data_IF_054500359182
#
_entry.id   IF_054500359182
#
_cell.length_a   1.000
_cell.length_b   1.000
_cell.length_c   1.000
_cell.angle_alpha   90.00
_cell.angle_beta   90.00
_cell.angle_gamma   90.00
#
_symmetry.space_group_name_H-M   'P 1'
#
loop_
_entity.id
_entity.type
_entity.pdbx_description
1 polymer ?
#
# COMPACT_ATOMS: atom_id res chain seq x y z
N UNK A 1 -8.87 16.67 5.29
CA UNK A 1 -8.39 17.30 6.64
C UNK A 1 -9.99 16.18 7.57
N UNK A 2 -9.71 15.31 8.54
CA UNK A 2 -10.49 14.98 9.55
C UNK A 2 -9.68 14.71 10.99
N UNK A 3 -10.03 16.12 11.75
CA UNK A 3 -9.37 15.92 12.47
C UNK A 3 -9.39 14.84 13.89
N UNK A 4 -8.56 14.55 15.04
CA UNK A 4 -8.71 13.38 15.27
C UNK A 4 -9.66 12.58 16.17
N UNK A 5 -10.78 13.58 16.16
CA UNK A 5 -11.94 13.85 17.13
C UNK A 5 -12.73 12.92 15.97
N UNK A 6 -13.14 13.01 14.87
CA UNK A 6 -14.01 12.48 13.83
C UNK A 6 -14.29 11.01 13.91
N UNK A 7 -12.64 10.30 13.82
CA UNK A 7 -12.54 9.46 13.75
C UNK A 7 -13.27 8.27 14.89
N UNK A 8 -12.76 8.64 16.13
CA UNK A 8 -13.59 8.12 16.81
C UNK A 8 -15.41 8.32 17.35
N UNK A 9 -15.64 9.07 16.71
CA UNK A 9 -17.29 9.17 16.76
C UNK A 9 -17.51 8.56 15.64
N UNK A 10 -17.09 8.05 14.07
CA UNK A 10 -17.58 7.83 13.53
C UNK A 10 -17.32 6.34 13.63
N UNK A 11 -16.65 5.94 13.95
CA UNK A 11 -16.28 4.59 14.89
C UNK A 11 -17.44 3.68 15.10
N UNK A 12 -17.35 4.79 16.29
CA UNK A 12 -18.78 4.23 17.83
C UNK A 12 -20.53 4.49 16.73
N UNK A 13 -20.32 5.38 15.92
CA UNK A 13 -21.91 5.49 15.06
C UNK A 13 -22.58 4.34 14.30
N UNK A 14 -21.13 3.65 13.88
CA UNK A 14 -21.34 2.48 12.80
C UNK A 14 -21.34 0.96 13.22
N UNK A 15 -20.64 0.64 15.17
CA UNK A 15 -21.57 -0.14 15.79
C UNK A 15 -22.67 0.17 16.24
N UNK A 16 -23.34 1.26 16.63
CA UNK A 16 -24.54 1.60 16.64
C UNK A 16 -25.83 0.75 15.79
N UNK A 17 -25.37 1.07 14.88
CA UNK A 17 -26.19 0.87 13.20
C UNK A 17 -26.63 -0.53 12.75
N UNK A 18 -25.26 -0.83 13.03
CA UNK A 18 -24.97 -2.86 13.22
C UNK A 18 -26.16 -3.84 13.76
N UNK A 19 -26.10 -2.92 15.19
CA UNK A 19 -26.66 -3.45 16.62
C UNK A 19 -28.48 -3.40 16.68
N UNK A 20 -28.67 -2.51 16.02
CA UNK A 20 -30.33 -2.31 15.23
C UNK A 20 -30.94 -3.01 14.35
N UNK A 21 -29.92 -3.70 13.53
CA UNK A 21 -31.09 -4.42 12.37
C UNK A 21 -31.07 -5.91 12.38
N UNK A 22 -30.52 -6.32 13.55
CA UNK A 22 -30.65 -7.75 14.19
C UNK A 22 -31.60 -7.43 15.35
N UNK A 23 -32.92 -7.41 14.82
CA UNK A 23 -34.26 -7.82 15.32
C UNK A 23 -35.47 -7.47 15.37
N UNK A 24 -35.92 -8.73 14.30
CA UNK A 24 -37.88 -8.88 13.87
C UNK A 24 -37.68 -10.22 13.06
N UNK A 25 -38.61 -11.27 13.56
CA UNK A 25 -38.91 -12.48 12.63
C UNK A 25 -39.79 -12.19 12.10
N UNK A 26 -39.93 -13.31 10.93
CA UNK A 26 -40.73 -13.70 9.87
C UNK A 26 -42.56 -13.22 10.38
N UNK A 27 -43.18 -13.03 9.11
CA UNK A 27 -44.61 -13.50 8.45
C UNK A 27 -44.34 -13.50 6.91
N UNK A 28 -44.95 -14.89 7.04
CA UNK A 28 -45.55 -15.22 5.00
C UNK A 28 -46.97 -14.98 4.74
N UNK A 29 -46.94 -14.58 3.44
CA UNK A 29 -48.03 -14.52 2.97
C UNK A 29 -48.12 -14.85 1.56
N UNK A 30 -48.72 -15.89 1.16
CA UNK A 30 -49.10 -16.11 -0.50
C UNK A 30 -49.91 -15.18 -0.49
N UNK A 31 -49.71 -14.58 -2.24
CA UNK A 31 -50.79 -14.38 -3.20
C UNK A 31 -50.46 -14.74 -4.67
N UNK A 32 -51.12 -16.02 -5.18
CA UNK A 32 -51.03 -16.30 -6.59
C UNK A 32 -51.70 -15.21 -7.36
N UNK A 33 -51.50 -14.25 -8.37
CA UNK A 33 -52.84 -14.62 -10.09
C UNK A 33 -51.51 -13.63 -10.99
N UNK A 34 -51.99 -14.28 -12.31
CA UNK A 34 -51.53 -14.78 -13.73
C UNK A 34 -50.93 -13.18 -14.20
N UNK A 35 -50.44 -13.58 -15.36
CA UNK A 35 -50.14 -12.58 -16.35
C UNK A 35 -50.58 -11.25 -17.61
N UNK A 36 -50.14 -10.67 -17.98
CA UNK A 36 -50.88 -10.19 -19.02
C UNK A 36 -49.53 -9.69 -20.14
N UNK A 37 -49.13 -10.51 -21.05
CA UNK A 37 -48.39 -10.27 -22.67
C UNK A 37 -49.51 -9.12 -23.55
N UNK A 38 -48.49 -8.15 -24.05
CA UNK A 38 -49.12 -8.22 -25.16
C UNK A 38 -47.89 -7.50 -26.20
N UNK A 39 -46.95 -7.72 -26.92
CA UNK A 39 -46.60 -7.44 -28.12
C UNK A 39 -47.43 -5.85 -28.66
N UNK A 40 -46.19 -5.41 -29.15
CA UNK A 40 -45.45 -5.01 -30.51
C UNK A 40 -45.19 -3.99 -31.26
N UNK A 41 -44.18 -4.29 -32.53
CA UNK A 41 -43.10 -3.35 -32.91
C UNK A 41 -43.86 -2.08 -33.85
N UNK A 42 -43.12 -1.24 -34.07
CA UNK A 42 -42.79 -0.28 -35.52
C UNK A 42 -42.58 0.99 -34.89
N UNK A 43 -41.35 1.73 -35.99
CA UNK A 43 -40.00 1.75 -36.72
C UNK A 43 -39.51 3.06 -36.84
N UNK A 44 -38.32 3.34 -37.46
CA UNK A 44 -37.45 3.84 -37.82
C UNK A 44 -37.92 5.89 -37.92
N UNK A 45 -36.96 6.21 -37.60
CA UNK A 45 -36.19 7.33 -38.48
C UNK A 45 -34.59 7.89 -37.83
N UNK A 46 -33.75 7.59 -38.93
CA UNK A 46 -32.98 8.40 -38.63
C UNK A 46 -32.61 9.41 -39.16
N UNK A 47 -31.71 10.45 -38.57
CA UNK A 47 -31.54 11.59 -38.79
C UNK A 47 -30.17 12.49 -37.65
N UNK A 48 -29.18 12.49 -38.50
CA UNK A 48 -27.78 13.82 -38.18
C UNK A 48 -27.07 13.39 -37.07
N UNK A 49 -25.80 12.92 -37.12
CA UNK A 49 -24.79 13.50 -36.41
C UNK A 49 -23.88 14.27 -37.03
N UNK A 50 -23.45 15.42 -36.95
CA UNK A 50 -22.14 15.43 -37.84
C UNK A 50 -21.49 16.52 -36.65
N UNK A 51 -20.61 16.15 -36.31
CA UNK A 51 -18.93 16.21 -35.61
C UNK A 51 -18.45 17.44 -34.61
N UNK A 52 -18.20 16.43 -33.56
CA UNK A 52 -17.00 17.25 -33.30
C UNK A 52 -15.99 16.72 -32.55
N UNK A 53 -14.70 15.96 -33.32
CA UNK A 53 -13.66 15.26 -32.81
C UNK A 53 -12.63 16.36 -32.42
N UNK A 54 -12.40 16.34 -30.81
CA UNK A 54 -11.64 17.09 -30.05
C UNK A 54 -10.11 15.90 -29.92
N UNK A 55 -9.30 16.74 -30.89
CA UNK A 55 -7.67 16.24 -30.86
C UNK A 55 -7.20 15.89 -29.08
N UNK A 56 -7.17 14.72 -28.83
CA UNK A 56 -5.51 14.48 -27.64
C UNK A 56 -4.22 14.65 -28.35
N UNK A 57 -3.81 15.74 -28.29
CA UNK A 57 -2.31 15.90 -28.47
C UNK A 57 -1.73 15.05 -27.47
N UNK A 58 -1.35 13.78 -28.10
CA UNK A 58 -0.15 12.93 -26.85
C UNK A 58 1.30 13.81 -27.31
N UNK A 59 1.85 14.46 -26.29
CA UNK A 59 2.98 14.99 -26.24
C UNK A 59 4.33 13.66 -26.24
N UNK A 60 4.73 13.03 -27.10
CA UNK A 60 5.78 12.81 -27.61
C UNK A 60 7.46 13.38 -27.42
N UNK A 61 8.14 13.17 -26.38
CA UNK A 61 9.33 13.37 -26.15
C UNK A 61 10.93 12.52 -26.60
N UNK A 62 10.86 12.55 -27.89
CA UNK A 62 12.02 11.80 -28.82
C UNK A 62 12.93 12.86 -28.02
N UNK A 63 14.19 12.08 -27.76
CA UNK A 63 15.69 12.57 -27.85
C UNK A 63 15.85 11.43 -28.79
N UNK A 64 16.11 11.67 -29.87
CA UNK A 64 17.26 11.22 -31.03
C UNK A 64 18.10 12.16 -31.11
N UNK A 65 19.64 12.26 -31.86
CA UNK A 65 20.30 10.72 -31.68
C UNK A 65 21.97 11.80 -32.35
N UNK A 66 22.78 11.09 -31.89
CA UNK A 66 24.38 11.21 -32.50
C UNK A 66 25.09 10.28 -33.11
N UNK A 67 25.43 9.61 -33.73
CA UNK A 67 26.08 8.82 -34.77
C UNK A 67 27.45 7.94 -33.85
N UNK A 68 27.79 7.03 -34.44
CA UNK A 68 28.31 6.44 -35.56
C UNK A 68 28.44 4.89 -35.38
N UNK A 69 27.75 3.78 -36.09
CA UNK A 69 28.17 2.54 -36.31
C UNK A 69 27.38 1.95 -37.40
N UNK A 70 28.30 1.93 -38.72
CA UNK A 70 28.01 1.20 -39.95
C UNK A 70 28.23 -0.31 -39.61
N UNK A 71 27.62 -1.12 -40.90
CA UNK A 71 27.33 -2.52 -41.04
C UNK A 71 25.58 -3.16 -41.07
N UNK A 72 24.89 -3.50 -41.25
CA UNK A 72 25.06 -3.71 -42.56
C UNK A 72 24.80 -5.54 -42.68
N UNK A 73 23.58 -5.68 -42.79
CA UNK A 73 23.84 -7.41 -43.23
C UNK A 73 21.83 -7.49 -43.52
N UNK A 74 21.46 -8.23 -44.93
CA UNK A 74 20.10 -8.11 -45.08
C UNK A 74 19.62 -9.56 -44.97
N UNK A 75 18.10 -9.93 -44.47
CA UNK A 75 17.41 -10.26 -46.00
C UNK A 75 15.64 -10.18 -45.03
N UNK A 76 14.90 -10.54 -46.60
CA UNK A 76 13.52 -10.30 -45.92
C UNK A 76 12.76 -11.21 -46.37
N UNK A 77 11.78 -11.41 -45.75
CA UNK A 77 10.61 -12.47 -45.93
C UNK A 77 10.46 -13.86 -45.14
N UNK A 78 9.85 -13.90 -44.61
CA UNK A 78 7.97 -14.74 -45.02
C UNK A 78 7.24 -14.72 -43.88
N UNK A 79 5.99 -14.86 -44.33
CA UNK A 79 4.56 -14.62 -43.23
C UNK A 79 4.19 -16.19 -43.03
N UNK A 80 3.67 -15.88 -42.13
CA UNK A 80 2.57 -16.77 -41.36
C UNK A 80 2.32 -18.28 -40.90
N UNK A 81 1.84 -18.63 -39.96
CA UNK A 81 1.14 -19.95 -39.49
C UNK A 81 2.06 -20.34 -38.24
N UNK A 82 0.87 -19.78 -36.68
CA UNK A 82 1.57 -20.87 -35.70
C UNK A 82 0.80 -19.40 -34.37
N UNK A 83 -0.85 -19.86 -34.44
CA UNK A 83 -1.95 -19.60 -33.29
C UNK A 83 -0.94 -20.30 -32.12
N UNK A 84 -0.54 -20.01 -31.25
CA UNK A 84 -0.53 -20.58 -29.98
C UNK A 84 -1.21 -19.53 -28.92
N UNK A 85 -2.55 -19.14 -28.17
CA UNK A 85 -3.37 -18.84 -27.07
C UNK A 85 -2.80 -19.56 -26.30
N UNK A 86 -1.73 -19.29 -25.34
CA UNK A 86 -1.49 -19.59 -24.12
C UNK A 86 -2.66 -18.90 -23.14
N UNK A 87 -3.81 -19.94 -23.26
CA UNK A 87 -5.32 -19.05 -22.35
C UNK A 87 -4.82 -20.07 -20.80
N UNK A 88 -3.96 -19.07 -19.95
CA UNK A 88 -4.30 -19.89 -18.80
C UNK A 88 -5.05 -19.23 -17.96
N UNK A 89 -6.35 -19.65 -18.14
CA UNK A 89 -7.60 -19.03 -17.30
C UNK A 89 -7.93 -19.92 -16.06
N UNK A 90 -7.07 -19.18 -14.97
CA UNK A 90 -7.50 -19.40 -13.79
C UNK A 90 -8.90 -19.59 -13.34
N UNK A 91 -9.07 -20.69 -13.24
CA UNK A 91 -10.84 -21.01 -13.30
C UNK A 91 -10.83 -20.34 -11.57
N UNK A 92 -12.38 -20.30 -11.67
CA UNK A 92 -13.05 -20.07 -10.30
C UNK A 92 -13.82 -21.27 -9.78
N UNK A 93 -12.73 -21.33 -8.79
CA UNK A 93 -13.74 -22.19 -7.62
C UNK A 93 -14.36 -21.62 -6.39
N UNK A 94 -15.68 -22.61 -6.11
CA UNK A 94 -16.38 -21.99 -5.27
C UNK A 94 -16.11 -22.41 -4.47
N UNK A 95 -15.89 -21.79 -2.84
CA UNK A 95 -15.53 -22.25 -1.37
C UNK A 95 -17.08 -22.98 -1.42
N UNK A 96 -16.20 -24.50 -0.69
CA UNK A 96 -17.65 -25.36 0.52
C UNK A 96 -17.20 -25.27 1.42
N UNK A 97 -17.06 -25.04 2.89
CA UNK A 97 -17.11 -25.31 4.43
C UNK A 97 -17.16 -26.38 4.52
N UNK A 98 -16.20 -27.08 5.21
CA UNK A 98 -16.74 -28.13 6.12
C UNK A 98 -16.15 -28.16 7.49
N UNK A 99 -17.29 -28.08 8.49
CA UNK A 99 -16.73 -28.26 9.85
C UNK A 99 -16.43 -29.51 10.00
N UNK A 100 -15.53 -29.72 10.89
CA UNK A 100 -15.32 -31.33 12.07
C UNK A 100 -13.58 -31.02 12.80
N UNK A 101 -13.74 -30.86 13.90
CA UNK A 101 -13.92 -31.15 15.37
C UNK A 101 -13.81 -32.35 16.22
N UNK A 102 -13.04 -31.35 16.66
CA UNK A 102 -12.55 -33.10 17.74
C UNK A 102 -11.67 -31.95 19.20
N UNK A 103 -12.28 -31.96 20.58
CA UNK A 103 -11.50 -31.93 21.35
C UNK A 103 -10.91 -33.30 22.06
N UNK A 104 -9.80 -32.63 22.81
CA UNK A 104 -9.65 -33.38 24.51
C UNK A 104 -8.56 -32.89 25.14
N UNK A 105 -8.73 -33.34 26.32
CA UNK A 105 -8.20 -32.42 27.19
C UNK A 105 -6.99 -32.97 28.29
N UNK A 106 -6.28 -32.26 28.68
CA UNK A 106 -5.66 -32.30 30.44
C UNK A 106 -4.86 -33.57 30.96
N UNK A 107 -3.78 -33.05 31.33
CA UNK A 107 -3.14 -32.57 32.57
C UNK A 107 -2.01 -32.80 33.25
N UNK A 108 -1.69 -31.69 34.05
CA UNK A 108 -0.31 -31.05 35.45
C UNK A 108 0.52 -31.64 35.30
N UNK A 109 1.86 -30.51 35.52
CA UNK A 109 2.43 -30.26 37.06
C UNK A 109 3.30 -31.09 37.75
N UNK A 110 4.57 -30.67 38.27
CA UNK A 110 4.86 -29.69 39.35
C UNK A 110 6.39 -29.93 38.88
N UNK A 111 7.19 -28.60 39.52
CA UNK A 111 7.44 -28.10 41.28
C UNK A 111 8.38 -26.93 40.85
N UNK A 112 8.50 -25.51 41.44
CA UNK A 112 8.55 -25.32 42.72
C UNK A 112 9.78 -24.97 42.91
N UNK A 113 10.25 -23.81 43.90
CA UNK A 113 10.91 -23.57 44.27
C UNK A 113 12.39 -22.45 44.14
N UNK A 114 12.49 -21.22 44.49
CA UNK A 114 12.65 -20.33 45.77
C UNK A 114 13.00 -19.03 45.68
N UNK A 115 12.36 -18.60 46.53
CA UNK A 115 12.69 -17.08 46.97
C UNK A 115 13.29 -16.77 47.86
N UNK A 116 14.18 -15.56 47.40
CA UNK A 116 15.00 -15.04 48.61
C UNK A 116 15.13 -13.73 48.58
N UNK A 117 14.67 -13.03 49.59
CA UNK A 117 14.79 -11.67 49.78
C UNK A 117 16.31 -11.03 50.01
N UNK A 118 16.65 -9.91 49.73
CA UNK A 118 17.75 -9.17 49.51
C UNK A 118 17.57 -7.83 49.44
N UNK A 119 17.80 -6.98 50.68
CA UNK A 119 17.27 -5.65 50.60
C UNK A 119 19.12 -4.68 50.11
N UNK A 120 18.89 -3.80 49.03
CA UNK A 120 19.90 -3.15 48.99
C UNK A 120 19.52 -1.52 48.45
N UNK A 121 18.81 -0.99 49.06
CA UNK A 121 18.91 0.50 48.66
C UNK A 121 20.52 0.98 48.01
N UNK A 122 20.48 1.17 47.02
CA UNK A 122 21.10 2.69 46.46
C UNK A 122 20.92 2.91 44.80
N UNK A 123 20.57 4.55 44.14
CA UNK A 123 20.81 5.11 42.92
C UNK A 123 19.70 5.37 42.43
N UNK A 124 19.13 6.22 42.25
CA UNK A 124 18.03 7.25 40.97
C UNK A 124 18.53 7.19 40.16
N UNK A 125 18.24 5.90 38.93
CA UNK A 125 18.24 6.45 37.85
C UNK A 125 16.93 7.23 36.82
N UNK A 126 17.29 7.73 36.66
CA UNK A 126 16.48 8.72 35.81
C UNK A 126 16.45 8.46 34.53
N UNK A 127 15.07 7.68 33.75
CA UNK A 127 15.83 7.66 32.24
C UNK A 127 16.19 9.03 31.74
N UNK A 128 17.57 9.25 30.97
CA UNK A 128 17.72 10.33 30.37
C UNK A 128 16.49 11.14 29.16
N UNK A 129 15.39 11.32 29.70
CA UNK A 129 14.77 12.20 29.09
C UNK A 129 15.38 13.19 28.90
N UNK A 130 15.38 13.67 27.35
CA UNK A 130 15.69 15.14 27.05
C UNK A 130 14.66 15.87 27.41
N UNK A 131 14.90 16.89 28.10
CA UNK A 131 13.79 18.09 28.71
C UNK A 131 13.10 18.42 26.81
N UNK A 132 12.34 17.96 26.41
CA UNK A 132 11.87 18.84 24.92
C UNK A 132 11.52 20.71 25.69
N UNK A 133 12.39 21.43 24.33
CA UNK A 133 12.83 22.95 24.85
C UNK A 133 11.33 23.08 23.96
N UNK A 134 10.23 24.07 24.98
CA UNK A 134 8.83 24.51 24.27
C UNK A 134 9.80 25.41 23.30
N UNK A 135 9.41 25.23 22.16
CA UNK A 135 9.44 26.05 21.18
C UNK A 135 10.55 25.72 19.85
N UNK A 136 10.92 24.49 19.55
CA UNK A 136 11.85 23.59 18.73
C UNK A 136 10.86 22.79 17.96
N UNK A 137 10.52 23.79 16.76
CA UNK A 137 9.60 22.92 15.47
C UNK A 137 10.16 21.73 15.35
N UNK A 138 8.98 20.41 15.78
CA UNK A 138 9.29 19.24 15.33
C UNK A 138 9.36 19.17 13.58
N UNK A 139 10.65 18.27 13.15
CA UNK A 139 10.50 17.61 11.87
C UNK A 139 9.07 16.79 11.60
N UNK A 140 8.81 17.34 9.86
CA UNK A 140 7.75 16.79 9.70
C UNK A 140 8.18 15.68 8.61
N UNK A 141 8.10 14.58 8.73
CA UNK A 141 8.43 13.67 8.07
C UNK A 141 7.02 12.70 8.36
N UNK A 142 7.16 12.24 6.02
CA UNK A 142 6.27 11.87 5.53
C UNK A 142 6.53 10.32 5.36
N UNK A 143 5.23 9.83 5.92
CA UNK A 143 6.03 7.90 5.86
C UNK A 143 5.17 7.09 4.62
N UNK A 144 5.73 6.36 3.94
CA UNK A 144 4.71 5.68 3.03
C UNK A 144 4.40 4.20 3.66
N UNK A 145 3.40 3.74 2.92
CA UNK A 145 2.82 2.78 3.71
C UNK A 145 3.56 0.96 2.98
N UNK A 146 3.72 0.94 1.76
CA UNK A 146 4.04 -0.58 1.00
C UNK A 146 5.28 -0.22 1.14
N UNK A 147 5.95 -1.93 1.52
CA UNK A 147 7.58 -1.74 1.60
C UNK A 147 8.02 -1.03 2.33
N UNK A 148 7.22 -0.53 3.16
CA UNK A 148 8.22 0.45 4.34
C UNK A 148 7.41 0.41 5.68
N UNK A 149 6.16 0.55 5.50
CA UNK A 149 5.53 0.30 6.92
C UNK A 149 5.17 -1.67 6.88
N UNK A 150 4.64 -2.00 5.81
CA UNK A 150 3.93 -2.93 5.62
C UNK A 150 4.32 -3.89 4.46
N UNK A 151 4.82 -5.06 5.21
CA UNK A 151 4.87 -6.22 3.69
C UNK A 151 3.69 -6.66 2.90
N UNK A 152 3.29 -5.31 1.63
CA UNK A 152 2.59 -5.72 0.64
C UNK A 152 2.80 -6.84 0.00
N UNK A 153 4.14 -6.78 -0.53
CA UNK A 153 4.39 -7.93 -1.71
C UNK A 153 4.14 -9.45 -1.34
N UNK A 154 4.77 -9.34 0.10
CA UNK A 154 4.99 -10.86 0.36
C UNK A 154 3.42 -11.20 0.57
N UNK A 155 2.24 -10.64 1.33
CA UNK A 155 0.56 -11.23 1.48
C UNK A 155 0.20 -11.21 0.26
N UNK A 156 0.36 -10.38 -1.00
CA UNK A 156 -0.11 -10.14 -2.37
C UNK A 156 0.59 -11.88 -2.82
N UNK A 157 2.07 -12.28 -2.88
CA UNK A 157 2.38 -13.17 -3.25
C UNK A 157 1.84 -14.42 -3.00
N UNK A 158 1.81 -14.21 -1.39
CA UNK A 158 0.82 -15.78 -1.02
C UNK A 158 -0.63 -15.94 -1.74
N UNK A 159 -1.06 -14.63 -1.87
CA UNK A 159 -2.40 -14.70 -2.23
C UNK A 159 -2.31 -15.17 -3.62
N UNK A 160 -1.39 -15.05 -4.61
CA UNK A 160 -1.28 -15.43 -5.93
C UNK A 160 -0.69 -17.11 -6.22
N UNK A 161 0.26 -16.89 -5.33
CA UNK A 161 0.38 -18.65 -5.28
C UNK A 161 -0.61 -19.21 -5.14
N UNK A 162 -1.97 -19.52 -3.83
CA UNK A 162 -2.89 -19.69 -3.30
C UNK A 162 -4.04 -19.98 -4.71
N UNK A 163 -4.13 -18.41 -5.30
CA UNK A 163 -5.55 -18.12 -6.06
C UNK A 163 -4.62 -18.73 -7.66
N UNK A 164 -3.38 -18.70 -8.34
CA UNK A 164 -3.61 -18.85 -9.56
C UNK A 164 -1.88 -20.08 -9.51
N UNK A 165 -1.59 -20.36 -8.68
CA UNK A 165 -0.36 -21.52 -8.68
C UNK A 165 0.53 -20.90 -8.95
N UNK A 166 0.65 -19.51 -9.13
CA UNK A 166 2.08 -18.52 -9.31
C UNK A 166 3.18 -18.52 -8.21
N UNK A 167 3.51 -19.13 -7.66
CA UNK A 167 5.00 -18.60 -6.81
C UNK A 167 5.89 -17.21 -7.53
N UNK A 168 6.21 -16.27 -6.60
CA UNK A 168 6.80 -15.40 -6.69
C UNK A 168 6.98 -14.83 -5.30
N UNK A 169 8.20 -14.41 -5.77
CA UNK A 169 9.06 -13.85 -4.84
C UNK A 169 9.62 -12.23 -4.88
N UNK A 170 9.52 -11.58 -3.99
CA UNK A 170 9.69 -10.09 -3.70
C UNK A 170 11.31 -9.69 -4.58
N UNK A 171 12.63 -10.69 -4.77
CA UNK A 171 13.67 -10.33 -5.49
C UNK A 171 13.40 -10.51 -7.00
N UNK A 172 11.59 -10.65 -7.52
CA UNK A 172 11.55 -10.53 -9.09
C UNK A 172 10.86 -9.44 -9.42
N UNK A 173 10.52 -8.61 -8.27
CA UNK A 173 9.88 -7.47 -8.89
C UNK A 173 11.05 -6.01 -9.17
N UNK A 174 11.73 -6.12 -10.51
CA UNK A 174 12.31 -4.76 -10.78
C UNK A 174 11.42 -3.69 -11.40
N UNK A 175 10.16 -4.05 -11.15
CA UNK A 175 9.37 -2.86 -11.63
C UNK A 175 8.06 -2.74 -10.74
N UNK A 176 7.29 -2.12 -10.45
CA UNK A 176 6.25 -2.26 -9.70
C UNK A 176 4.72 -2.74 -10.52
N UNK A 177 5.10 -2.67 -11.85
CA UNK A 177 4.11 -3.30 -12.90
C UNK A 177 3.63 -4.87 -13.12
N UNK A 178 3.13 -5.62 -12.25
CA UNK A 178 2.91 -6.73 -11.59
C UNK A 178 2.03 -7.52 -12.72
N UNK A 179 2.04 -6.74 -14.12
CA UNK A 179 1.70 -8.06 -14.81
C UNK A 179 2.85 -8.14 -15.71
N UNK A 180 3.73 -7.70 -15.78
CA UNK A 180 5.30 -7.86 -15.99
C UNK A 180 5.48 -9.33 -15.28
N UNK A 181 5.93 -9.23 -14.43
CA UNK A 181 5.96 -10.21 -13.23
C UNK A 181 5.77 -11.30 -13.12
N UNK A 182 3.81 -11.21 -13.77
CA UNK A 182 3.34 -12.64 -13.64
C UNK A 182 3.36 -13.25 -14.89
N UNK A 183 3.71 -12.45 -15.93
CA UNK A 183 3.39 -12.73 -17.28
C UNK A 183 2.30 -12.66 -17.85
N UNK A 184 1.04 -12.11 -17.26
CA UNK A 184 0.10 -12.36 -17.35
C UNK A 184 -0.78 -10.69 -18.38
N UNK A 185 -1.93 -10.47 -18.50
CA UNK A 185 -1.85 -8.88 -19.45
C UNK A 185 -2.39 -7.83 -18.09
N UNK A 186 -2.34 -6.75 -18.39
CA UNK A 186 -3.08 -5.80 -17.12
C UNK A 186 -3.98 -5.84 -16.84
N UNK A 187 -4.69 -6.13 -17.27
CA UNK A 187 -6.72 -6.30 -17.20
C UNK A 187 -6.24 -7.22 -15.81
N UNK A 188 -5.73 -8.25 -16.39
CA UNK A 188 -5.90 -9.38 -15.50
C UNK A 188 -5.30 -9.44 -13.93
N UNK A 189 -4.03 -8.49 -14.19
CA UNK A 189 -3.24 -8.34 -13.11
C UNK A 189 -4.29 -7.03 -12.23
N UNK A 190 -4.89 -6.32 -12.73
CA UNK A 190 -5.50 -5.30 -12.12
C UNK A 190 -6.66 -6.16 -11.34
N UNK A 191 -7.60 -7.19 -11.41
CA UNK A 191 -8.70 -8.21 -11.25
C UNK A 191 -7.94 -8.61 -10.34
N UNK A 192 -6.71 -9.18 -10.56
CA UNK A 192 -6.27 -10.12 -9.07
C UNK A 192 -5.94 -8.73 -8.13
N UNK A 193 -5.58 -7.93 -8.46
CA UNK A 193 -5.19 -7.09 -7.31
C UNK A 193 -6.23 -6.56 -6.73
N UNK A 194 -7.44 -6.03 -7.01
CA UNK A 194 -9.06 -5.87 -6.64
C UNK A 194 -9.03 -7.05 -5.58
N UNK A 195 -9.25 -8.64 -6.26
CA UNK A 195 -9.66 -9.33 -5.61
C UNK A 195 -8.81 -9.49 -4.37
N UNK A 196 -7.51 -9.17 -4.09
CA UNK A 196 -6.59 -9.25 -3.17
C UNK A 196 -7.12 -8.89 -1.88
N UNK A 197 -7.41 -7.07 -2.49
CA UNK A 197 -8.04 -6.44 -1.66
C UNK A 197 -9.23 -6.62 -0.89
N UNK A 198 -10.11 -7.82 -1.36
CA UNK A 198 -11.15 -8.05 -0.98
C UNK A 198 -10.97 -9.33 0.20
N UNK A 199 -9.81 -10.34 -0.33
CA UNK A 199 -9.80 -11.44 0.81
C UNK A 199 -8.40 -11.23 2.60
N UNK A 200 -8.45 -12.43 3.21
CA UNK A 200 -7.89 -12.37 4.30
C UNK A 200 -6.67 -12.15 4.23
N UNK A 201 -6.22 -12.36 3.06
CA UNK A 201 -4.12 -11.80 2.97
C UNK A 201 -3.77 -10.55 2.90
N UNK A 202 -4.74 -9.70 2.25
CA UNK A 202 -4.97 -8.10 2.71
C UNK A 202 -4.86 -7.63 4.17
N UNK A 203 -6.74 -8.17 4.66
CA UNK A 203 -7.21 -7.64 6.12
C UNK A 203 -6.04 -7.77 6.71
N UNK A 204 -5.25 -9.45 6.75
CA UNK A 204 -4.46 -9.64 7.82
C UNK A 204 -3.21 -10.26 7.65
N UNK A 205 -2.88 -10.66 6.45
CA UNK A 205 -2.04 -10.74 6.10
C UNK A 205 -0.68 -10.00 5.55
N UNK A 206 -1.05 -8.60 5.67
CA UNK A 206 0.30 -7.78 5.57
C UNK A 206 0.76 -7.60 6.97
N UNK A 207 2.13 -7.88 7.09
CA UNK A 207 2.53 -7.46 8.69
C UNK A 207 3.54 -6.56 8.72
N UNK A 208 3.46 -6.17 9.63
CA UNK A 208 4.53 -4.66 9.99
C UNK A 208 6.35 -5.26 9.32
N UNK A 209 7.07 -4.40 8.94
CA UNK A 209 8.64 -4.17 8.42
C UNK A 209 8.69 -4.21 9.50
N UNK A 210 9.83 -4.79 10.27
CA UNK A 210 10.65 -5.56 10.93
C UNK A 210 11.50 -3.96 12.12
N UNK A 211 11.59 -3.51 12.98
CA UNK A 211 12.05 -2.29 13.30
C UNK A 211 11.04 -1.12 13.93
N UNK A 212 10.10 -0.86 12.21
CA UNK A 212 9.27 0.23 12.13
C UNK A 212 8.46 0.63 13.70
N UNK A 213 7.86 0.13 14.20
CA UNK A 213 7.00 0.62 15.34
C UNK A 213 8.32 1.48 16.52
N UNK A 214 8.90 0.29 16.52
CA UNK A 214 10.03 1.30 17.62
C UNK A 214 10.62 2.42 17.39
N UNK A 215 11.27 2.50 16.01
CA UNK A 215 11.73 3.55 15.19
C UNK A 215 10.82 4.76 15.30
N UNK A 216 9.72 4.69 14.89
CA UNK A 216 9.26 5.51 14.39
C UNK A 216 8.60 6.21 15.94
N UNK A 217 8.26 5.41 16.78
CA UNK A 217 7.81 5.68 18.24
C UNK A 217 9.34 6.47 18.79
N UNK A 218 10.36 6.22 18.86
CA UNK A 218 11.54 7.04 18.83
C UNK A 218 11.65 8.38 18.43
N UNK A 219 11.53 8.34 17.57
CA UNK A 219 11.48 9.46 16.41
C UNK A 219 10.23 10.83 16.64
N UNK A 220 9.01 10.09 17.39
CA UNK A 220 7.69 10.83 17.44
C UNK A 220 7.92 11.93 18.82
N UNK A 221 9.31 11.95 19.35
CA UNK A 221 9.88 12.54 20.32
C UNK A 221 9.82 14.26 19.78
N UNK A 222 11.01 14.15 19.00
CA UNK A 222 11.15 15.40 17.81
C UNK A 222 10.71 15.29 16.35
N UNK A 223 10.12 14.21 15.72
CA UNK A 223 9.42 14.17 14.43
C UNK A 223 7.97 14.54 14.83
N UNK A 224 7.10 15.29 14.04
CA UNK A 224 5.47 15.08 13.36
C UNK A 224 5.45 14.41 12.27
N UNK A 225 4.83 13.07 12.70
CA UNK A 225 4.88 12.12 11.48
C UNK A 225 3.71 11.99 10.75
N UNK A 226 3.39 11.57 9.70
CA UNK A 226 2.44 11.44 8.69
C UNK A 226 2.07 10.56 8.07
N UNK A 227 1.47 9.45 7.61
CA UNK A 227 1.30 8.56 6.37
C UNK A 227 1.20 9.27 5.20
N UNK A 228 1.61 8.93 4.17
CA UNK A 228 1.50 9.47 2.70
C UNK A 228 1.30 8.34 1.67
N UNK A 229 0.55 7.94 1.37
CA UNK A 229 0.81 6.41 0.25
C UNK A 229 -0.35 6.53 -0.87
N UNK A 230 0.37 5.92 -1.83
CA UNK A 230 0.00 5.93 -3.31
C UNK A 230 -1.30 4.90 -3.30
N UNK A 231 -1.83 4.49 -2.10
CA UNK A 231 -3.21 3.26 -2.14
C UNK A 231 -4.59 4.12 -3.08
N UNK A 232 -5.30 3.08 -3.21
CA UNK A 232 -6.47 3.57 -3.59
C UNK A 232 -7.55 3.74 -2.67
N UNK A 233 -8.34 5.45 -2.75
CA UNK A 233 -9.59 5.48 -2.05
C UNK A 233 -9.97 4.09 -1.46
N UNK A 234 -10.18 3.42 -2.40
CA UNK A 234 -11.41 2.15 -2.30
C UNK A 234 -11.11 1.35 -0.73
N UNK A 235 -9.63 1.45 -0.80
CA UNK A 235 -8.72 0.71 0.09
C UNK A 235 -8.65 1.43 1.46
N UNK A 236 -9.03 2.46 1.67
CA UNK A 236 -8.43 3.61 2.73
C UNK A 236 -9.52 3.05 4.03
N UNK A 237 -10.32 2.83 4.42
CA UNK A 237 -10.78 2.09 5.63
C UNK A 237 -9.97 1.04 6.38
N UNK A 238 -9.99 -0.22 5.38
CA UNK A 238 -8.87 -1.06 5.55
C UNK A 238 -7.64 -0.71 5.91
N UNK A 239 -6.71 0.45 4.84
CA UNK A 239 -5.79 1.13 5.56
C UNK A 239 -5.49 1.90 6.80
N UNK A 240 -6.76 2.69 7.13
CA UNK A 240 -6.78 3.28 8.28
C UNK A 240 -6.97 1.99 9.73
N UNK A 241 -7.85 1.56 9.29
CA UNK A 241 -7.91 0.15 10.59
C UNK A 241 -6.56 -0.78 10.79
N UNK A 242 -5.38 -0.76 9.82
CA UNK A 242 -4.55 -1.62 9.63
C UNK A 242 -3.28 -1.14 10.12
N UNK A 243 -2.95 0.63 9.79
CA UNK A 243 -2.64 1.58 10.48
C UNK A 243 -2.47 1.45 11.93
N UNK A 244 -4.55 1.46 12.40
CA UNK A 244 -4.67 1.76 13.62
C UNK A 244 -4.30 0.40 14.95
N UNK A 245 -4.13 -0.32 13.65
CA UNK A 245 -3.99 -1.83 14.49
C UNK A 245 -2.43 -1.97 15.14
N UNK A 246 -1.70 -1.49 13.89
CA UNK A 246 -0.16 -1.67 14.01
C UNK A 246 0.71 -0.43 14.43
N UNK A 247 0.23 0.43 14.09
CA UNK A 247 1.03 2.02 15.16
C UNK A 247 -0.02 2.98 15.39
N UNK A 248 -0.29 2.29 16.69
CA UNK A 248 -1.43 3.58 17.33
C UNK A 248 -0.73 4.54 18.03
N UNK A 249 -1.22 5.99 17.28
CA UNK A 249 -1.07 6.91 18.10
C UNK A 249 0.14 7.42 18.01
N UNK A 250 0.51 6.95 17.04
CA UNK A 250 2.17 7.57 16.00
C UNK A 250 2.12 8.33 14.95
N UNK A 251 1.04 8.47 14.33
CA UNK A 251 0.69 9.31 13.06
C UNK A 251 -0.22 10.59 13.60
N UNK A 252 0.19 11.78 12.98
CA UNK A 252 -0.88 13.03 13.10
C UNK A 252 -1.97 12.83 12.22
N UNK A 253 -1.76 12.64 11.01
CA UNK A 253 -2.33 12.18 9.73
C UNK A 253 -2.10 11.27 8.60
N UNK A 254 -2.87 10.55 7.70
CA UNK A 254 -2.77 9.96 6.69
C UNK A 254 -3.69 10.26 5.69
N UNK A 255 -2.88 10.58 4.57
CA UNK A 255 -2.99 11.11 3.34
C UNK A 255 -2.72 9.73 2.08
N UNK A 256 -3.79 9.96 0.72
CA UNK A 256 -4.34 8.94 0.37
C UNK A 256 -3.60 9.77 -1.37
N UNK A 257 -2.89 9.16 -1.92
CA UNK A 257 -2.41 9.81 -3.36
C UNK A 257 -3.56 9.30 -5.06
N UNK A 258 -4.34 8.07 -4.39
CA UNK A 258 -5.42 7.64 -4.95
C UNK A 258 -4.36 7.50 -6.20
N UNK A 259 -3.01 6.52 -6.39
CA UNK A 259 -2.88 6.07 -7.26
C UNK A 259 -3.24 5.04 -8.21
N UNK A 260 -3.13 4.61 -9.49
CA UNK A 260 -3.89 3.88 -10.30
C UNK A 260 -5.39 3.71 -10.12
N UNK A 261 -6.13 4.47 -9.08
CA UNK A 261 -7.76 4.31 -8.93
C UNK A 261 -8.45 4.38 -10.23
N UNK A 262 -9.58 3.57 -10.37
CA UNK A 262 -10.42 3.19 -11.25
C UNK A 262 -11.27 4.59 -11.57
N UNK A 263 -11.14 5.49 -10.43
CA UNK A 263 -12.43 6.66 -9.77
C UNK A 263 -11.65 7.82 -9.13
N UNK A 264 -11.53 9.25 -9.04
CA UNK A 264 -11.32 10.20 -8.25
C UNK A 264 -9.96 10.74 -8.71
N UNK A 265 -9.29 11.48 -8.11
CA UNK A 265 -7.78 12.99 -8.59
C UNK A 265 -6.97 11.97 -8.22
N UNK A 266 -6.22 11.29 -8.81
CA UNK A 266 -4.99 11.23 -8.53
C UNK A 266 -4.23 12.41 -7.93
N UNK A 267 -3.63 12.39 -7.13
CA UNK A 267 -2.58 13.34 -6.28
C UNK A 267 -1.51 12.89 -6.11
N UNK A 268 -0.08 13.63 -6.77
CA UNK A 268 1.18 13.21 -6.60
C UNK A 268 1.78 13.22 -5.34
N UNK A 269 2.62 12.45 -4.55
CA UNK A 269 2.85 12.51 -3.71
C UNK A 269 4.09 13.81 -2.89
N UNK A 270 4.82 14.52 -3.91
CA UNK A 270 5.45 15.68 -4.16
C UNK A 270 4.22 16.70 -3.52
N UNK A 271 3.21 17.00 -4.10
CA UNK A 271 1.86 17.85 -3.72
C UNK A 271 1.74 17.64 -2.59
N UNK A 272 1.21 16.51 -2.19
CA UNK A 272 0.79 16.03 -0.43
C UNK A 272 2.11 16.63 0.56
N UNK A 273 3.12 16.02 0.63
CA UNK A 273 4.31 16.34 1.10
C UNK A 273 4.38 17.96 1.16
N UNK A 274 4.43 18.58 0.00
CA UNK A 274 3.90 19.95 0.36
C UNK A 274 3.13 20.42 0.79
N UNK A 275 2.01 19.97 1.04
CA UNK A 275 1.28 20.63 1.85
C UNK A 275 0.97 20.15 3.24
N UNK A 276 0.99 19.52 3.49
CA UNK A 276 2.06 19.14 4.68
C UNK A 276 3.45 19.87 5.16
N UNK A 277 4.30 20.62 4.60
CA UNK A 277 5.64 21.20 4.83
C UNK A 277 6.04 20.13 5.09
N UNK A 278 5.99 19.24 5.11
CA UNK A 278 7.18 17.61 4.75
C UNK A 278 8.44 18.01 4.64
N UNK A 279 9.16 17.94 5.46
CA UNK A 279 10.80 17.79 4.66
C UNK A 279 11.46 16.76 4.75
N UNK A 280 11.04 15.77 5.04
CA UNK A 280 11.15 14.44 4.94
C UNK A 280 10.33 12.85 4.39
N UNK A 281 10.51 12.72 3.47
CA UNK A 281 9.67 11.68 2.89
C UNK A 281 10.19 10.39 2.97
N UNK A 282 9.96 9.21 3.31
CA UNK A 282 10.50 8.00 3.73
C UNK A 282 9.32 7.04 2.69
N UNK A 283 9.87 6.69 1.64
CA UNK A 283 9.54 5.86 0.20
C UNK A 283 10.50 4.50 -0.50
N UNK A 284 9.96 3.68 -0.81
CA UNK A 284 10.87 2.32 -0.88
C UNK A 284 10.66 2.47 -2.71
N UNK A 285 10.05 3.42 -3.38
CA UNK A 285 9.50 3.76 -4.85
C UNK A 285 10.79 4.56 -5.46
N UNK A 286 11.75 4.65 -6.16
CA UNK A 286 12.74 5.62 -6.76
C UNK A 286 11.73 7.02 -7.93
N UNK A 287 10.79 6.32 -8.26
CA UNK A 287 10.03 7.33 -8.87
C UNK A 287 9.42 8.32 -8.38
N UNK A 288 8.72 7.93 -6.92
CA UNK A 288 8.20 9.13 -5.45
C UNK A 288 9.75 10.31 -5.35
N UNK A 289 10.71 8.89 -5.02
CA UNK A 289 12.18 9.62 -4.30
C UNK A 289 12.64 10.71 -5.17
N UNK A 290 12.74 10.46 -6.07
CA UNK A 290 13.30 11.72 -7.38
C UNK A 290 11.84 12.55 -7.54
N UNK A 291 10.90 12.33 -7.81
CA UNK A 291 9.57 13.22 -7.57
C UNK A 291 9.47 14.51 -6.61
N UNK A 292 10.24 13.92 -5.37
CA UNK A 292 10.00 14.47 -4.00
C UNK A 292 10.98 16.00 -3.85
N UNK A 293 12.49 14.78 -4.44
CA UNK A 293 13.63 15.54 -4.06
C UNK A 293 13.59 16.35 -5.20
N UNK A 294 12.89 16.72 -6.44
CA UNK A 294 13.19 17.47 -7.38
C UNK A 294 12.27 19.04 -6.94
N UNK A 295 11.36 18.90 -6.11
CA UNK A 295 10.59 20.00 -5.36
C UNK A 295 11.33 20.36 -4.06
N UNK A 296 12.58 19.91 -3.58
CA UNK A 296 13.48 20.26 -2.90
C UNK A 296 12.82 19.60 -1.15
N UNK A 297 12.12 18.39 -1.53
CA UNK A 297 11.71 17.31 -0.17
C UNK A 297 13.58 16.53 0.06
N UNK A 298 13.90 16.29 0.85
CA UNK A 298 14.53 15.17 1.43
C UNK A 298 14.19 13.70 1.39
N UNK A 299 14.48 13.08 0.86
CA UNK A 299 14.30 11.29 0.71
C UNK A 299 15.03 10.52 1.43
N UNK A 300 14.68 9.92 2.02
CA UNK A 300 14.71 8.41 2.61
C UNK A 300 14.46 7.28 1.54
N UNK A 301 15.16 6.81 0.62
CA UNK A 301 14.90 5.93 -0.07
C UNK A 301 14.77 4.32 0.40
N UNK A 302 13.87 3.93 0.70
CA UNK A 302 14.03 2.83 1.71
C UNK A 302 13.88 1.36 1.08
N UNK A 303 15.21 0.23 1.03
CA UNK A 303 15.23 -0.82 0.41
C UNK A 303 15.66 -1.27 1.42
N UNK A 304 14.66 -2.35 1.83
CA UNK A 304 14.79 -2.82 2.98
C UNK A 304 15.63 -4.22 2.88
N UNK A 305 16.83 -4.24 3.92
CA UNK A 305 17.86 -5.72 3.61
C UNK A 305 18.52 -5.45 2.29
N UNK A 306 18.55 -4.48 1.35
CA UNK A 306 18.88 -4.36 0.09
C UNK A 306 18.30 -5.10 -0.73
N UNK A 307 17.12 -5.77 -0.77
CA UNK A 307 16.13 -6.54 -0.98
C UNK A 307 15.45 -5.94 -2.15
N UNK A 308 15.14 -5.12 -2.04
CA UNK A 308 14.43 -4.40 -3.02
C UNK A 308 14.86 -4.13 -4.66
N UNK A 309 14.56 -5.26 -5.48
CA UNK A 309 15.17 -4.89 -7.05
C UNK A 309 14.98 -3.74 -7.61
N UNK A 310 13.65 -3.29 -7.50
CA UNK A 310 13.24 -1.95 -8.19
C UNK A 310 13.88 -0.82 -7.60
N UNK A 311 14.80 -0.79 -6.52
CA UNK A 311 15.19 0.17 -5.58
C UNK A 311 16.45 0.74 -6.40
N UNK A 312 17.13 -0.69 -7.55
CA UNK A 312 18.38 -0.45 -7.98
C UNK A 312 18.26 0.35 -9.20
N UNK A 313 18.03 1.24 -8.98
CA UNK A 313 18.08 2.43 -10.29
C UNK A 313 19.22 3.54 -10.49
N UNK A 314 19.80 3.72 -9.30
CA UNK A 314 20.89 4.42 -9.31
C UNK A 314 20.59 6.20 -8.84
N UNK A 315 19.23 6.30 -8.55
CA UNK A 315 18.34 7.14 -8.45
C UNK A 315 19.67 8.10 -6.77
N UNK A 316 19.49 7.67 -5.95
CA UNK A 316 20.63 8.18 -4.63
C UNK A 316 21.74 9.00 -5.14
N UNK A 317 22.18 8.45 -6.29
CA UNK A 317 24.00 8.84 -6.86
C UNK A 317 23.31 10.51 -8.11
N UNK A 318 21.55 10.55 -8.31
CA UNK A 318 21.65 11.33 -9.12
C UNK A 318 21.18 12.38 -8.78
N UNK A 319 20.57 12.32 -7.64
CA UNK A 319 20.25 13.13 -6.80
C UNK A 319 20.56 13.51 -5.27
N UNK A 320 21.10 14.52 -5.01
CA UNK A 320 22.02 15.19 -3.87
C UNK A 320 20.45 15.14 -2.35
N UNK A 321 19.41 14.99 -2.60
CA UNK A 321 18.54 14.98 -1.88
C UNK A 321 17.86 13.94 -1.37
N UNK A 322 18.24 12.72 -2.09
CA UNK A 322 17.72 11.15 -1.69
C UNK A 322 19.30 10.29 -1.10
N UNK A 323 18.78 10.30 -0.15
CA UNK A 323 19.35 8.66 0.50
C UNK A 323 19.12 7.32 0.79
N UNK A 324 19.83 6.21 0.47
CA UNK A 324 19.57 5.38 0.32
C UNK A 324 19.58 4.59 2.16
N UNK A 325 18.70 3.94 2.39
CA UNK A 325 18.21 3.29 3.92
C UNK A 325 18.10 1.81 3.55
N UNK A 326 18.51 1.06 4.35
CA UNK A 326 18.39 -0.15 4.34
C UNK A 326 17.66 -1.28 5.93
N UNK A 327 17.42 -0.30 6.46
CA UNK A 327 16.41 -0.62 7.54
C UNK A 327 16.11 0.58 8.16
N UNK A 328 14.99 0.29 9.68
CA UNK A 328 14.67 1.65 10.47
C UNK A 328 15.44 2.01 11.69
N UNK A 329 16.69 1.31 11.81
CA UNK A 329 17.38 2.27 11.89
C UNK A 329 18.58 2.77 11.28
N UNK A 330 19.02 2.24 10.51
CA UNK A 330 19.46 3.78 9.59
C UNK A 330 18.41 4.67 8.95
N UNK A 331 17.45 4.41 8.96
CA UNK A 331 16.45 5.75 8.97
C UNK A 331 16.59 6.86 10.10
N UNK A 332 16.28 6.06 11.63
CA UNK A 332 16.41 6.65 13.06
C UNK A 332 17.84 7.56 13.38
N UNK A 333 19.02 6.66 12.60
CA UNK A 333 20.49 7.58 12.49
C UNK A 333 20.09 8.55 11.82
N UNK A 334 19.40 8.64 10.17
CA UNK A 334 19.44 9.52 9.38
C UNK A 334 18.85 10.82 10.12
N UNK A 335 17.81 10.39 10.70
CA UNK A 335 16.39 11.68 11.11
C UNK A 335 17.56 12.70 12.44
N UNK A 336 17.94 12.00 13.09
CA UNK A 336 18.43 11.78 14.38
C UNK A 336 20.17 12.98 13.81
N UNK A 337 20.62 12.69 13.28
CA UNK A 337 22.00 13.27 12.62
C UNK A 337 21.39 15.01 12.26
N UNK A 338 20.35 14.56 11.56
CA UNK A 338 19.93 16.18 10.86
C UNK A 338 19.48 17.25 12.05
N UNK A 339 19.07 16.67 13.24
CA UNK A 339 18.22 17.39 13.89
C UNK A 339 19.40 17.85 14.63
N UNK A 340 20.71 17.02 15.18
CA UNK A 340 21.61 18.01 15.70
C UNK A 340 22.42 18.79 15.05
N UNK A 341 21.98 18.98 13.44
CA UNK A 341 22.97 19.87 12.79
C UNK A 341 22.56 20.76 12.31
N UNK A 342 21.27 21.00 13.08
CA UNK A 342 20.44 22.36 13.02
C UNK A 342 20.18 22.94 14.25
N UNK A 343 20.73 22.41 15.22
CA UNK A 343 20.68 22.99 16.63
C UNK A 343 22.35 23.37 17.05
#
# INVERSE_FOLDING_TARGET
MLNRGAILLFLRKSRSLLRKRASSPLMAANNILAPANFCRFSHLSEANERSLIQNRVSFDMGFGSGLNVKNGLSMKNWMSIGRDQIQTSCAMARYKQSVNGSELFLVESFDAAKSLNGSGECGNGKPLGFPGKPGQQKLVVAVDVDEVLGSFLSALNKFIADRCSWNHSVSEYHVYEFFRIWKCSRAEADILVHEFFKTHYFQDGIHPIPGAYSALQNLSSFCSLSVVTSRQNAIRDHTLEWIEKHYPNLFEEIHFGNHFALDGQSKPKSEICRSLGAQILIDDNPRYALECAEVGIKVLLFDYHNSYPWCKTGVEESHPLVTKVHNWQEVQQNLASLVISET
#
